data_IF_465088714339
#
_entry.id   IF_465088714339
#
_cell.length_a   1.000
_cell.length_b   1.000
_cell.length_c   1.000
_cell.angle_alpha   90.00
_cell.angle_beta   90.00
_cell.angle_gamma   90.00
#
_symmetry.space_group_name_H-M   'P 1'
#
loop_
_entity.id
_entity.type
_entity.pdbx_description
1 polymer ?
#
# COMPACT_ATOMS: atom_id res chain seq x y z
N UNK A 1 -6.95 7.31 -22.88
CA UNK A 1 -7.87 8.47 -22.96
C UNK A 1 -7.93 8.92 -21.30
N UNK A 2 -7.27 10.21 -21.02
CA UNK A 2 -7.14 10.72 -19.87
C UNK A 2 -8.33 10.60 -18.99
N UNK A 3 -8.47 10.32 -17.92
CA UNK A 3 -9.66 10.24 -16.71
C UNK A 3 -9.64 11.77 -16.24
N UNK A 4 -10.94 12.32 -16.07
CA UNK A 4 -10.98 13.79 -15.31
C UNK A 4 -10.66 13.67 -13.95
N UNK A 5 -9.90 14.82 -13.94
CA UNK A 5 -9.79 14.70 -12.25
C UNK A 5 -10.69 14.90 -11.02
N UNK A 6 -10.56 14.36 -9.95
CA UNK A 6 -11.56 14.49 -8.68
C UNK A 6 -11.02 15.91 -8.25
N UNK A 7 -11.41 17.17 -8.06
CA UNK A 7 -11.18 18.08 -7.07
C UNK A 7 -11.61 18.15 -5.88
N UNK A 8 -12.18 17.28 -5.37
CA UNK A 8 -12.68 17.00 -3.87
C UNK A 8 -12.55 15.66 -3.37
N UNK A 9 -12.20 15.41 -2.11
CA UNK A 9 -11.89 14.07 -1.54
C UNK A 9 -12.50 13.94 -0.20
N UNK A 10 -13.67 13.64 -0.25
CA UNK A 10 -14.48 13.81 1.07
C UNK A 10 -14.07 12.65 2.08
N UNK A 11 -13.98 13.01 3.23
CA UNK A 11 -13.97 12.18 4.43
C UNK A 11 -13.90 10.73 3.96
N UNK A 12 -15.42 10.61 4.01
CA UNK A 12 -16.01 9.46 3.79
C UNK A 12 -15.27 8.19 2.72
N UNK A 13 -15.05 8.90 1.60
CA UNK A 13 -14.61 8.31 0.75
C UNK A 13 -12.69 8.44 0.82
N UNK A 14 -12.12 8.75 1.91
CA UNK A 14 -10.90 8.78 2.10
C UNK A 14 -10.62 7.66 3.23
N UNK A 15 -11.67 7.32 4.14
CA UNK A 15 -11.94 6.42 5.18
C UNK A 15 -12.10 5.04 4.69
N UNK A 16 -13.11 4.89 3.44
CA UNK A 16 -13.63 3.94 2.49
C UNK A 16 -12.00 3.14 1.59
N UNK A 17 -11.47 3.97 1.43
CA UNK A 17 -9.88 3.88 1.05
C UNK A 17 -8.74 3.24 1.84
N UNK A 18 -9.46 3.44 3.30
CA UNK A 18 -8.61 2.70 4.12
C UNK A 18 -7.43 4.07 4.41
N UNK A 19 -7.34 5.45 4.29
CA UNK A 19 -6.82 6.38 4.34
C UNK A 19 -7.15 6.67 5.83
N UNK A 20 -6.10 6.74 6.80
CA UNK A 20 -6.39 7.43 8.49
C UNK A 20 -6.61 8.45 8.39
N UNK A 21 -7.18 8.96 8.76
CA UNK A 21 -7.68 10.30 9.29
C UNK A 21 -6.90 11.58 9.65
N UNK A 22 -5.31 11.09 10.29
CA UNK A 22 -4.16 12.04 10.57
C UNK A 22 -3.75 12.20 8.78
N UNK A 23 -4.14 11.79 7.59
CA UNK A 23 -3.36 11.90 6.59
C UNK A 23 -4.82 12.53 5.64
N UNK A 24 -5.65 12.71 5.96
CA UNK A 24 -6.86 13.38 4.91
C UNK A 24 -6.24 14.61 4.62
N UNK A 25 -5.45 15.31 5.18
CA UNK A 25 -5.67 17.27 4.80
C UNK A 25 -4.06 17.09 4.34
N UNK A 26 -2.72 16.32 4.72
CA UNK A 26 -1.86 16.09 4.23
C UNK A 26 -1.34 16.27 2.70
N UNK A 27 -0.50 16.56 1.99
CA UNK A 27 -0.39 16.35 0.65
C UNK A 27 1.78 16.10 0.79
N UNK A 28 2.03 15.85 -0.21
CA UNK A 28 3.37 15.27 -0.32
C UNK A 28 4.61 16.17 -0.04
N UNK A 29 3.93 16.95 -0.48
CA UNK A 29 5.15 18.34 0.09
C UNK A 29 5.14 18.65 1.95
N UNK A 30 4.20 17.89 2.59
CA UNK A 30 3.99 17.34 3.82
C UNK A 30 5.28 16.31 4.25
N UNK A 31 5.83 15.72 3.14
CA UNK A 31 6.55 14.52 4.08
C UNK A 31 7.90 15.56 4.36
N UNK A 32 8.40 15.20 5.63
CA UNK A 32 8.99 15.68 6.21
C UNK A 32 10.58 15.31 6.15
N UNK A 33 11.47 15.30 5.54
CA UNK A 33 12.95 15.31 4.92
C UNK A 33 13.96 15.45 6.34
N UNK A 34 13.79 16.45 7.23
CA UNK A 34 14.63 17.03 7.86
C UNK A 34 15.95 17.23 7.85
N UNK A 35 15.91 17.86 6.38
CA UNK A 35 17.20 17.90 5.68
C UNK A 35 18.05 17.33 5.26
N UNK A 36 17.56 15.95 5.33
CA UNK A 36 17.99 14.16 4.76
C UNK A 36 17.69 14.56 3.53
N UNK A 37 19.38 14.40 2.61
CA UNK A 37 19.44 14.26 1.08
C UNK A 37 18.96 12.94 0.81
N UNK A 38 18.97 12.25 1.54
CA UNK A 38 17.95 10.75 1.06
C UNK A 38 16.78 10.60 1.66
N UNK A 39 16.38 11.37 2.40
CA UNK A 39 14.63 11.32 2.30
C UNK A 39 13.70 12.22 0.91
N UNK A 40 14.74 13.35 0.57
CA UNK A 40 14.49 14.04 0.29
C UNK A 40 14.52 13.83 -1.45
N UNK A 41 15.28 13.02 -1.54
CA UNK A 41 15.77 11.94 -3.15
C UNK A 41 14.26 11.02 -3.09
N UNK A 42 14.04 10.07 -1.68
CA UNK A 42 12.55 9.37 -1.89
C UNK A 42 11.50 10.54 -2.18
N UNK A 43 11.41 11.38 -1.19
CA UNK A 43 10.11 12.40 -1.86
C UNK A 43 10.06 12.78 -3.62
N UNK A 44 10.60 13.23 -3.73
CA UNK A 44 10.92 13.64 -5.17
C UNK A 44 10.82 12.43 -6.38
N UNK A 45 11.39 11.49 -5.97
CA UNK A 45 10.41 9.94 -6.76
C UNK A 45 9.76 9.77 -6.64
N UNK A 46 8.98 9.83 -5.38
CA UNK A 46 7.42 9.51 -5.12
C UNK A 46 6.76 10.81 -5.65
N UNK A 47 6.64 11.99 -6.06
CA UNK A 47 6.15 13.29 -6.46
C UNK A 47 6.44 12.90 -8.03
N UNK A 48 7.65 12.16 -8.75
CA UNK A 48 7.65 12.30 -10.02
C UNK A 48 6.31 10.83 -10.31
N UNK A 49 6.10 10.10 -9.16
CA UNK A 49 5.44 8.40 -10.01
C UNK A 49 4.12 9.42 -9.60
N UNK A 50 3.68 9.68 -8.65
CA UNK A 50 2.31 10.76 -8.45
C UNK A 50 2.05 11.19 -10.10
N UNK A 51 3.03 11.96 -10.43
CA UNK A 51 2.45 13.00 -11.73
C UNK A 51 2.17 11.93 -12.49
N UNK A 52 3.11 11.01 -12.71
CA UNK A 52 3.11 10.08 -14.05
C UNK A 52 1.80 8.52 -13.48
N UNK A 53 1.19 8.74 -12.66
CA UNK A 53 0.43 7.42 -12.64
C UNK A 53 -0.64 7.09 -13.46
N UNK A 54 -0.84 7.51 -14.51
CA UNK A 54 -1.71 7.04 -15.74
C UNK A 54 -0.33 5.63 -16.65
N UNK A 55 0.89 6.36 -16.46
CA UNK A 55 1.60 6.16 -16.75
C UNK A 55 2.44 4.51 -16.19
N UNK A 56 2.10 4.43 -14.99
CA UNK A 56 2.55 3.51 -13.80
C UNK A 56 1.19 2.77 -13.71
N UNK A 57 0.37 2.94 -14.19
CA UNK A 57 -0.68 1.92 -14.55
C UNK A 57 -0.90 1.45 -15.76
N UNK A 58 -0.53 1.98 -16.84
CA UNK A 58 -0.28 1.00 -18.03
C UNK A 58 0.61 0.40 -17.85
N UNK A 59 1.79 0.76 -17.33
CA UNK A 59 2.83 0.03 -17.11
C UNK A 59 3.12 -1.24 -16.21
N UNK A 60 2.03 -0.94 -15.14
CA UNK A 60 1.90 -2.03 -14.51
C UNK A 60 3.21 -1.67 -13.22
N UNK A 61 3.93 -0.39 -12.94
CA UNK A 61 4.63 0.05 -11.90
C UNK A 61 4.44 -0.11 -10.50
N UNK A 62 4.88 -1.19 -10.22
CA UNK A 62 4.53 -1.53 -8.55
C UNK A 62 5.35 -0.67 -7.64
N UNK A 63 5.65 -0.65 -6.73
CA UNK A 63 6.29 -0.29 -5.53
C UNK A 63 6.83 -1.07 -4.47
N UNK A 64 7.96 -1.28 -3.93
CA UNK A 64 8.10 -1.99 -2.91
C UNK A 64 8.92 -1.26 -1.59
N UNK A 65 8.04 -0.09 -0.90
CA UNK A 65 8.25 0.34 0.29
C UNK A 65 8.69 -0.11 1.31
N UNK A 66 10.12 0.02 1.61
CA UNK A 66 10.76 -0.93 2.89
C UNK A 66 12.06 -0.09 3.72
N UNK A 67 11.93 -0.26 4.76
CA UNK A 67 12.55 0.00 5.87
C UNK A 67 12.13 0.43 7.22
N UNK A 68 12.53 1.21 8.40
CA UNK A 68 12.41 0.81 9.69
C UNK A 68 10.91 1.57 10.35
N UNK A 69 10.59 1.35 11.24
CA UNK A 69 9.63 2.10 11.78
C UNK A 69 8.85 3.40 11.60
N UNK A 70 8.53 4.49 11.68
CA UNK A 70 8.04 5.51 11.58
C UNK A 70 9.03 6.56 10.40
N UNK A 71 9.79 6.04 9.34
CA UNK A 71 10.25 6.63 8.06
C UNK A 71 9.63 6.94 7.39
N UNK A 72 8.64 6.98 7.32
CA UNK A 72 7.22 7.57 6.34
C UNK A 72 6.40 6.57 5.27
N UNK A 73 6.51 5.10 5.87
CA UNK A 73 6.02 4.31 4.48
C UNK A 73 4.29 4.18 4.38
N UNK A 74 3.50 4.41 4.83
CA UNK A 74 2.12 5.04 5.09
C UNK A 74 1.95 5.84 5.14
N UNK A 75 2.71 7.06 4.61
CA UNK A 75 2.39 8.46 4.80
C UNK A 75 2.40 8.33 2.96
N UNK A 76 3.59 7.87 2.48
CA UNK A 76 3.71 7.69 0.69
C UNK A 76 2.39 6.56 0.67
N UNK A 77 2.03 5.59 1.13
CA UNK A 77 0.86 4.81 1.08
C UNK A 77 -0.28 5.21 0.52
N UNK A 78 -0.37 6.68 1.45
CA UNK A 78 -1.33 7.42 1.95
C UNK A 78 -1.65 8.03 0.34
N UNK A 79 -0.17 8.79 0.39
CA UNK A 79 -0.34 9.73 -1.39
C UNK A 79 -0.90 9.32 -2.75
N UNK A 80 -0.07 7.90 -2.53
CA UNK A 80 -0.43 7.03 -3.58
C UNK A 80 -2.22 6.20 -3.78
N UNK A 81 -2.65 6.45 -3.01
CA UNK A 81 -3.70 5.94 -2.78
C UNK A 81 -5.06 7.42 -3.29
N UNK A 82 -4.49 8.08 -2.05
CA UNK A 82 -5.57 9.85 -2.42
C UNK A 82 -5.07 10.28 -4.05
N UNK A 83 -4.03 9.97 -4.98
CA UNK A 83 -4.00 10.85 -6.08
C UNK A 83 -4.78 9.41 -7.20
N UNK A 84 -4.38 8.36 -6.78
CA UNK A 84 -5.05 7.56 -7.92
C UNK A 84 -6.53 7.56 -7.61
N UNK A 85 -7.10 7.55 -6.69
CA UNK A 85 -8.46 7.78 -6.49
C UNK A 85 -8.99 9.16 -7.45
N UNK A 86 -7.96 10.37 -6.98
CA UNK A 86 -8.01 11.79 -7.83
C UNK A 86 -8.46 11.86 -9.43
N UNK A 87 -7.31 10.43 -9.84
CA UNK A 87 -7.80 10.45 -11.00
C UNK A 87 -8.45 9.42 -11.68
N UNK A 88 -9.47 9.44 -10.76
CA UNK A 88 -10.54 8.47 -11.06
C UNK A 88 -10.29 6.52 -11.55
N UNK A 89 -8.86 5.92 -10.71
CA UNK A 89 -8.70 4.96 -10.30
C UNK A 89 -9.68 4.66 -9.30
N UNK A 90 -9.42 3.18 -9.17
CA UNK A 90 -10.28 2.56 -7.56
C UNK A 90 -9.10 2.00 -6.92
N UNK A 91 -8.60 2.60 -6.43
CA UNK A 91 -7.48 2.42 -5.04
C UNK A 91 -7.83 2.24 -3.59
N UNK A 92 -6.78 1.53 -2.73
CA UNK A 92 -7.53 1.06 -1.63
C UNK A 92 -5.83 0.81 -0.70
N UNK A 93 -5.79 1.23 0.59
CA UNK A 93 -5.03 0.75 0.86
C UNK A 93 -5.47 -0.38 2.53
N UNK A 94 -4.77 -1.50 2.76
CA UNK A 94 -5.20 -2.52 3.94
C UNK A 94 -3.73 -2.93 4.28
N UNK A 95 -4.50 -3.30 6.12
CA UNK A 95 -3.16 -4.15 5.95
C UNK A 95 -3.25 -5.46 5.28
N UNK A 96 -1.89 -5.99 5.82
CA UNK A 96 -1.84 -7.52 5.06
C UNK A 96 -2.71 -8.69 6.02
N UNK A 97 -2.91 -8.38 7.15
CA UNK A 97 -3.74 -9.31 8.15
C UNK A 97 -5.08 -8.98 7.67
N UNK A 98 -5.28 -7.57 7.73
CA UNK A 98 -6.95 -7.30 7.24
C UNK A 98 -7.33 -7.80 6.01
N UNK A 99 -6.49 -8.18 4.90
CA UNK A 99 -6.45 -9.09 3.71
C UNK A 99 -6.26 -10.08 3.70
N UNK A 100 -5.51 -10.84 4.31
CA UNK A 100 -6.07 -12.03 5.12
C UNK A 100 -7.01 -12.82 5.77
N UNK A 101 -7.51 -12.01 6.24
CA UNK A 101 -8.83 -11.64 7.35
C UNK A 101 -9.84 -11.79 5.90
N UNK A 102 -9.81 -10.87 5.90
CA UNK A 102 -11.01 -10.99 4.44
C UNK A 102 -11.12 -11.99 3.44
N UNK A 103 -9.92 -12.59 3.05
CA UNK A 103 -9.98 -13.76 2.01
C UNK A 103 -10.31 -15.22 2.70
N UNK A 104 -9.76 -15.64 3.99
CA UNK A 104 -9.70 -16.80 4.62
C UNK A 104 -11.26 -16.40 5.67
N UNK A 105 -12.12 -15.03 5.56
CA UNK A 105 -13.49 -15.24 5.94
C UNK A 105 -14.32 -16.39 5.10
N UNK A 106 -14.17 -15.85 3.41
CA UNK A 106 -14.72 -16.95 2.21
C UNK A 106 -14.74 -18.67 2.76
N UNK A 107 -13.70 -19.17 3.61
CA UNK A 107 -13.73 -20.39 3.77
C UNK A 107 -14.82 -20.63 4.82
N UNK A 108 -14.94 -19.66 6.01
CA UNK A 108 -16.21 -19.94 6.62
C UNK A 108 -17.54 -19.69 6.51
N UNK A 109 -18.09 -18.98 5.31
CA UNK A 109 -19.33 -19.55 4.91
C UNK A 109 -20.01 -20.63 5.41
N UNK A 110 -21.21 -20.55 5.37
CA UNK A 110 -22.48 -21.97 5.71
C UNK A 110 -23.58 -22.04 4.42
N UNK A 111 -23.63 -21.61 3.22
CA UNK A 111 -24.42 -21.59 2.34
C UNK A 111 -23.45 -20.90 1.45
N UNK A 112 -23.62 -21.51 0.25
CA UNK A 112 -23.25 -20.78 -1.01
C UNK A 112 -23.56 -19.39 -1.62
N UNK A 113 -24.76 -19.08 -1.02
CA UNK A 113 -24.71 -17.79 -1.05
C UNK A 113 -24.03 -16.35 -0.29
N UNK A 114 -23.44 -17.15 1.28
CA UNK A 114 -23.51 -16.09 1.58
C UNK A 114 -21.77 -16.36 0.69
N UNK A 115 -21.55 -17.69 0.81
CA UNK A 115 -19.62 -17.88 0.04
C UNK A 115 -19.63 -16.77 -1.38
N UNK A 116 -21.11 -16.57 -1.94
CA UNK A 116 -20.80 -15.61 -3.30
C UNK A 116 -20.92 -14.50 -2.87
N UNK A 117 -21.51 -13.82 -2.04
CA UNK A 117 -21.25 -12.67 -1.49
C UNK A 117 -20.44 -11.81 -0.45
N UNK A 118 -19.71 -13.02 -0.05
CA UNK A 118 -18.57 -12.43 0.60
C UNK A 118 -17.06 -12.75 -0.88
N UNK A 119 -17.24 -13.68 -1.33
CA UNK A 119 -16.41 -13.71 -2.88
C UNK A 119 -16.45 -12.20 -3.26
N UNK A 120 -17.60 -11.78 -3.46
CA UNK A 120 -18.11 -10.56 -4.53
C UNK A 120 -17.54 -9.21 -3.84
N UNK A 121 -17.64 -9.30 -2.40
CA UNK A 121 -16.84 -8.30 -1.42
C UNK A 121 -15.58 -8.39 -1.55
N UNK A 122 -14.44 -9.24 -1.51
CA UNK A 122 -13.30 -9.49 -1.44
C UNK A 122 -13.18 -9.47 -2.95
N UNK A 123 -13.50 -9.23 -4.13
CA UNK A 123 -13.51 -9.10 -5.70
C UNK A 123 -13.37 -7.61 -5.56
N UNK A 124 -14.22 -6.61 -5.19
CA UNK A 124 -14.67 -5.82 -5.38
C UNK A 124 -14.13 -4.56 -4.58
N UNK A 125 -13.30 -5.13 -3.60
CA UNK A 125 -12.49 -4.46 -2.18
C UNK A 125 -11.45 -4.15 -2.48
N UNK A 126 -10.80 -5.51 -2.77
CA UNK A 126 -9.38 -5.94 -2.72
C UNK A 126 -9.03 -6.24 -4.36
N UNK A 127 -9.65 -7.58 -4.62
CA UNK A 127 -9.02 -8.37 -6.23
C UNK A 127 -8.64 -7.26 -6.97
N UNK A 128 -9.99 -6.87 -7.27
CA UNK A 128 -10.08 -6.16 -9.16
C UNK A 128 -9.90 -4.76 -8.28
N UNK A 129 -8.79 -4.06 -7.19
CA UNK A 129 -8.90 -2.54 -7.30
C UNK A 129 -7.34 -2.23 -7.81
N UNK A 130 -7.39 -1.02 -8.74
CA UNK A 130 -6.42 -0.94 -9.74
C UNK A 130 -5.12 -0.37 -8.85
N UNK A 131 -5.31 0.60 -7.61
CA UNK A 131 -4.21 0.68 -7.12
C UNK A 131 -4.19 -0.33 -5.65
N UNK A 132 -3.84 -1.03 -5.20
CA UNK A 132 -3.84 -1.70 -3.66
C UNK A 132 -2.66 -1.41 -2.83
N UNK A 133 -2.24 -0.82 -1.80
CA UNK A 133 -1.19 -1.04 -0.81
C UNK A 133 -1.78 -1.95 -0.05
N UNK A 134 -0.77 -2.82 0.38
CA UNK A 134 -0.45 -3.92 1.23
C UNK A 134 0.13 -3.42 2.17
N UNK A 135 0.17 -3.43 3.64
CA UNK A 135 0.88 -2.69 4.40
C UNK A 135 1.08 -3.65 5.49
N UNK A 136 2.03 -3.67 6.12
CA UNK A 136 2.58 -4.37 7.50
C UNK A 136 2.61 -6.10 7.22
N UNK A 137 3.28 -5.97 5.99
CA UNK A 137 3.88 -7.00 5.41
C UNK A 137 5.15 -7.67 6.46
N UNK A 138 4.61 -8.86 7.07
CA UNK A 138 5.82 -9.40 7.81
C UNK A 138 5.10 -9.73 9.58
N UNK A 139 4.18 -9.05 9.47
CA UNK A 139 3.77 -8.52 10.75
C UNK A 139 2.50 -9.62 11.13
N UNK A 140 1.98 -10.78 10.03
CA UNK A 140 1.16 -11.97 10.39
C UNK A 140 1.41 -13.07 11.05
N UNK A 141 0.95 -13.62 11.81
CA UNK A 141 1.79 -14.25 13.26
C UNK A 141 1.87 -16.07 12.30
N UNK A 142 0.87 -16.10 11.14
CA UNK A 142 1.36 -17.30 10.47
C UNK A 142 1.31 -17.22 8.69
N UNK A 143 3.16 -17.51 8.60
CA UNK A 143 3.50 -17.28 7.51
C UNK A 143 2.95 -18.69 6.18
N UNK A 144 2.49 -19.45 7.15
CA UNK A 144 2.45 -20.76 5.53
C UNK A 144 1.11 -20.58 5.45
N UNK A 145 0.55 -19.45 5.81
CA UNK A 145 -1.51 -19.40 5.82
C UNK A 145 -1.09 -17.59 4.47
N UNK A 146 0.03 -17.18 5.27
CA UNK A 146 0.12 -15.80 4.09
C UNK A 146 1.19 -15.93 3.03
N UNK A 147 1.94 -16.62 2.88
CA UNK A 147 2.65 -17.08 1.64
C UNK A 147 2.06 -17.33 0.49
N UNK A 148 1.06 -18.59 0.56
CA UNK A 148 -0.30 -18.73 -0.20
C UNK A 148 -0.89 -17.99 -0.40
N UNK A 149 -1.55 -16.63 0.16
CA UNK A 149 -2.79 -15.60 -0.26
C UNK A 149 -1.64 -14.47 -0.98
N UNK A 150 -0.35 -14.07 -0.26
CA UNK A 150 0.29 -13.15 -0.84
C UNK A 150 0.67 -13.66 -2.63
N UNK A 151 1.23 -14.57 -2.62
CA UNK A 151 0.95 -15.33 -4.33
C UNK A 151 0.04 -15.17 -4.56
N UNK A 152 -0.96 -15.86 -4.21
CA UNK A 152 -2.28 -15.30 -5.06
C UNK A 152 -2.40 -13.77 -5.58
N UNK A 153 -2.71 -13.28 -4.41
CA UNK A 153 -2.70 -11.46 -4.83
C UNK A 153 -1.89 -11.20 -5.49
N UNK A 154 -0.16 -11.31 -5.56
CA UNK A 154 0.51 -10.87 -6.98
C UNK A 154 0.66 -11.50 -7.84
N UNK A 155 0.34 -12.68 -8.41
CA UNK A 155 0.01 -13.20 -9.42
C UNK A 155 -1.18 -12.65 -10.09
N UNK A 156 -2.55 -12.59 -9.45
CA UNK A 156 -3.50 -12.08 -10.17
C UNK A 156 -3.47 -10.57 -10.77
N UNK A 157 -2.99 -10.25 -9.37
CA UNK A 157 -2.89 -8.78 -9.79
C UNK A 157 -1.76 -8.33 -10.95
N UNK A 158 -0.80 -9.06 -11.22
CA UNK A 158 0.10 -9.11 -12.58
C UNK A 158 -0.50 -9.73 -13.47
N UNK A 159 -1.39 -10.36 -13.91
CA UNK A 159 -1.89 -10.96 -14.74
C UNK A 159 -3.08 -10.18 -15.39
N UNK A 160 -3.53 -9.35 -14.57
CA UNK A 160 -4.86 -7.87 -15.06
C UNK A 160 -4.37 -6.59 -15.41
N UNK A 161 -2.47 -6.71 -14.97
CA UNK A 161 -2.12 -5.19 -15.24
C UNK A 161 -3.05 -4.21 -14.22
N UNK A 162 -2.74 -5.01 -13.08
CA UNK A 162 -3.16 -4.27 -11.56
C UNK A 162 -2.08 -3.57 -10.41
N UNK A 163 -1.84 -2.33 -10.39
CA UNK A 163 -1.13 -1.89 -9.64
C UNK A 163 -0.65 -2.54 -8.09
N UNK A 164 0.39 -2.86 -7.70
CA UNK A 164 0.53 -3.33 -6.17
C UNK A 164 1.77 -2.39 -5.47
N UNK A 165 1.30 -1.66 -4.28
CA UNK A 165 1.88 -1.12 -3.60
C UNK A 165 2.62 -1.90 -2.33
N UNK A 166 3.40 -2.65 -1.55
CA UNK A 166 4.08 -3.40 -0.90
C UNK A 166 4.77 -2.20 0.47
N UNK A 167 4.22 -2.50 1.60
CA UNK A 167 4.67 -1.89 2.47
C UNK A 167 5.20 -2.58 3.53
N UNK A 168 6.38 -3.05 4.01
CA UNK A 168 7.04 -3.53 5.25
C UNK A 168 8.32 -2.86 5.91
N UNK A 169 8.38 -3.50 6.94
CA UNK A 169 9.74 -3.51 7.66
C UNK A 169 10.61 -4.51 7.07
N UNK A 170 10.31 -5.70 6.23
CA UNK A 170 11.68 -6.79 5.88
C UNK A 170 12.34 -5.75 4.62
N UNK A 171 13.60 -6.40 4.39
CA UNK A 171 14.25 -5.98 3.29
C UNK A 171 13.92 -7.28 1.90
N UNK A 172 14.51 -7.41 1.16
CA UNK A 172 14.02 -8.13 -0.11
C UNK A 172 14.58 -9.72 0.24
N UNK A 173 15.23 -9.82 0.79
CA UNK A 173 15.93 -11.03 1.22
C UNK A 173 14.99 -11.46 2.50
N UNK A 174 14.62 -11.00 3.50
CA UNK A 174 14.02 -11.30 4.18
C UNK A 174 12.48 -11.94 3.64
N UNK A 175 11.62 -11.17 2.51
CA UNK A 175 10.57 -11.26 2.15
C UNK A 175 10.91 -12.27 0.69
N UNK A 176 12.01 -12.89 0.44
CA UNK A 176 12.12 -14.07 0.09
C UNK A 176 12.13 -15.32 0.75
N UNK A 177 12.63 -15.14 1.53
CA UNK A 177 12.62 -16.27 3.04
C UNK A 177 11.17 -16.60 3.46
N UNK A 178 11.13 -15.58 4.14
CA UNK A 178 9.82 -15.90 4.09
C UNK A 178 8.35 -16.11 3.33
N UNK A 179 8.39 -15.72 2.54
CA UNK A 179 7.32 -15.84 1.70
C UNK A 179 7.50 -16.68 0.21
N UNK A 180 8.61 -17.03 0.33
CA UNK A 180 9.60 -18.10 -0.85
C UNK A 180 9.98 -17.08 -2.41
N UNK A 181 10.31 -17.93 -2.85
CA UNK A 181 10.94 -17.66 -4.17
C UNK A 181 9.75 -17.16 -5.33
N UNK A 182 8.84 -17.65 -5.05
CA UNK A 182 7.70 -17.24 -6.51
C UNK A 182 6.90 -15.88 -6.03
N UNK A 183 6.94 -15.53 -4.87
CA UNK A 183 6.37 -14.15 -4.38
C UNK A 183 7.49 -13.52 -5.03
N UNK A 184 8.70 -13.85 -4.42
CA UNK A 184 10.06 -12.76 -4.28
C UNK A 184 9.97 -12.52 -6.41
N UNK A 185 10.00 -13.26 -7.02
CA UNK A 185 10.40 -13.16 -8.23
C UNK A 185 8.81 -12.38 -9.21
N UNK A 186 7.52 -12.29 -8.33
CA UNK A 186 6.67 -11.74 -8.90
C UNK A 186 6.98 -10.06 -8.79
N UNK A 187 7.47 -10.00 -7.38
CA UNK A 187 7.78 -8.82 -7.06
C UNK A 187 8.82 -7.73 -7.98
N UNK A 188 9.65 -8.75 -8.07
CA UNK A 188 11.12 -8.35 -8.72
C UNK A 188 10.73 -7.86 -10.66
N UNK A 189 9.51 -8.08 -10.69
CA UNK A 189 9.08 -8.43 -12.32
C UNK A 189 8.29 -7.14 -12.27
N UNK A 190 7.50 -6.22 -11.19
CA UNK A 190 6.81 -5.64 -10.93
C UNK A 190 6.93 -4.32 -10.68
N UNK A 191 7.76 -4.34 -9.44
CA UNK A 191 7.91 -3.62 -8.29
C UNK A 191 9.02 -2.85 -8.74
N UNK A 192 9.61 -1.51 -8.28
CA UNK A 192 10.82 -0.90 -7.62
C UNK A 192 11.11 -0.62 -6.62
N UNK A 193 12.05 -1.40 -5.83
CA UNK A 193 12.16 -1.14 -4.68
C UNK A 193 12.55 0.34 -4.06
N UNK A 194 12.20 0.49 -3.14
CA UNK A 194 12.40 2.22 -2.34
C UNK A 194 12.48 2.11 -0.89
N UNK A 195 14.40 1.99 -0.58
CA UNK A 195 14.45 1.69 0.57
C UNK A 195 13.97 3.59 1.29
N UNK A 196 13.46 3.35 2.50
CA UNK A 196 13.25 4.77 3.34
C UNK A 196 13.57 4.60 4.57
N UNK A 197 15.06 5.19 4.52
CA UNK A 197 15.80 5.51 5.85
C UNK A 197 15.77 6.66 6.44
N UNK A 198 15.60 6.94 7.82
CA UNK A 198 15.68 7.64 8.44
C UNK A 198 14.98 7.81 10.15
N UNK A 199 14.40 8.97 10.92
CA UNK A 199 14.73 8.78 12.13
C UNK A 199 12.87 8.34 12.41
N UNK A 200 12.71 8.08 13.21
CA UNK A 200 10.97 7.28 13.75
C UNK A 200 10.69 8.69 14.15
N UNK A 201 9.84 8.77 12.85
CA UNK A 201 9.53 10.47 13.23
C UNK A 201 8.11 10.73 13.84
N UNK A 202 7.57 9.63 14.45
CA UNK A 202 6.54 9.16 15.98
C UNK A 202 7.65 9.88 17.04
N UNK A 203 8.64 9.70 17.24
CA UNK A 203 9.42 10.39 18.62
C UNK A 203 9.27 11.73 18.88
N UNK A 204 9.73 12.55 17.65
CA UNK A 204 9.79 13.51 17.75
C UNK A 204 8.81 14.70 17.89
N UNK A 205 7.64 14.12 17.43
CA UNK A 205 6.13 14.64 18.27
C UNK A 205 5.36 14.77 19.14
N UNK A 206 6.63 13.78 20.05
CA UNK A 206 6.32 13.78 21.60
C UNK A 206 7.43 14.22 22.13
N UNK A 207 8.35 14.37 21.81
CA UNK A 207 9.13 15.44 22.45
C UNK A 207 9.06 17.57 22.61
N UNK A 208 8.55 17.47 21.51
CA UNK A 208 8.06 19.08 21.13
C UNK A 208 6.99 19.50 21.99
N UNK A 209 6.03 18.37 22.40
CA UNK A 209 4.92 18.43 23.02
C UNK A 209 5.27 18.43 24.72
N UNK A 210 6.59 17.99 24.84
CA UNK A 210 6.92 17.60 26.53
C UNK A 210 7.99 18.91 26.61
N UNK A 211 8.19 19.97 25.64
CA UNK A 211 8.96 21.05 25.61
C UNK A 211 8.14 22.41 25.87
N UNK A 212 7.14 21.88 25.56
CA UNK A 212 5.62 23.22 25.18
C UNK A 212 4.76 22.98 26.83
N UNK A 213 4.99 22.13 27.52
CA UNK A 213 4.17 22.29 28.95
C UNK A 213 5.39 22.13 30.25
#
# INVERSE_FOLDING_TARGET
MKRPIRTHLSPKNLSLMGVPKKFHDVCIEDFLTYKQKDLARVRDYVQDYLNRLPEVFDNNEGLFLYGSNGVGKTFIACMIVKEAYRRRYTSRRVTFVEYINAYTRMWGARTPEEKELLEQEFYNNYKAVEFLVLEEIGKEIDSKVAAPILEDCLRYREDHGLVTIICTNLDIREMKDRYGMSSYSLMQGNMTPVLIEGKDKRREFYTDKLEES
#
